data_IF_993573931876
#
_entry.id   IF_993573931876
#
_cell.length_a   1.000
_cell.length_b   1.000
_cell.length_c   1.000
_cell.angle_alpha   90.00
_cell.angle_beta   90.00
_cell.angle_gamma   90.00
#
_symmetry.space_group_name_H-M   'P 1'
#
loop_
_entity.id
_entity.type
_entity.pdbx_description
1 polymer ?
#
# COMPACT_ATOMS: atom_id res chain seq x y z
N UNK A 1 -12.59 -7.41 15.04
CA UNK A 1 -13.27 -6.74 14.06
C UNK A 1 -11.88 -6.37 13.42
N UNK A 2 -11.52 -6.88 11.69
CA UNK A 2 -10.55 -6.53 11.08
C UNK A 2 -10.54 -5.39 10.73
N UNK A 3 -10.03 -4.45 11.20
CA UNK A 3 -10.13 -2.73 10.26
C UNK A 3 -9.64 -2.94 9.28
N UNK A 4 -10.60 -2.16 8.41
CA UNK A 4 -9.70 -2.47 6.57
C UNK A 4 -10.17 -0.99 6.63
N UNK A 5 -9.04 -0.24 5.71
CA UNK A 5 -8.88 1.49 5.36
C UNK A 5 -8.66 0.93 4.17
N UNK A 6 -9.11 2.23 3.46
CA UNK A 6 -9.20 2.50 1.78
C UNK A 6 -7.82 3.29 1.95
N UNK A 7 -7.53 2.71 0.24
CA UNK A 7 -6.24 3.50 -0.31
C UNK A 7 -6.43 4.22 -1.18
N UNK A 8 -5.52 5.58 -1.72
CA UNK A 8 -5.85 6.21 -3.07
C UNK A 8 -4.19 6.32 -3.87
N UNK A 9 -3.24 6.58 -4.54
CA UNK A 9 -2.74 6.64 -5.32
C UNK A 9 -2.27 7.17 -6.50
N UNK A 10 -1.39 8.29 -6.70
CA UNK A 10 -1.30 8.62 -7.98
C UNK A 10 0.05 8.63 -8.12
N UNK A 11 0.79 8.85 -9.34
CA UNK A 11 1.90 9.11 -10.30
C UNK A 11 2.95 10.26 -9.07
N UNK A 12 2.56 11.39 -8.99
CA UNK A 12 3.00 12.21 -8.27
C UNK A 12 3.73 12.19 -6.89
N UNK A 13 3.01 11.67 -5.89
CA UNK A 13 2.97 11.46 -4.62
C UNK A 13 3.44 10.05 -4.20
N UNK A 14 3.95 9.98 -3.10
CA UNK A 14 3.53 8.83 -2.40
C UNK A 14 2.49 9.07 -1.50
N UNK A 15 1.40 8.09 -0.95
CA UNK A 15 0.56 8.63 0.00
C UNK A 15 0.85 7.40 1.16
N UNK A 16 0.76 7.39 2.17
CA UNK A 16 1.08 7.39 3.70
C UNK A 16 -0.44 6.42 3.82
N UNK A 17 -0.20 4.91 4.50
CA UNK A 17 -0.49 3.63 4.76
C UNK A 17 -1.29 4.02 6.09
N UNK A 18 0.22 4.37 6.55
CA UNK A 18 0.64 4.23 8.30
C UNK A 18 1.93 5.07 8.56
N UNK A 19 1.65 5.67 9.78
CA UNK A 19 2.84 6.27 10.33
C UNK A 19 2.99 6.10 11.73
N UNK A 20 3.67 5.05 12.78
CA UNK A 20 3.82 5.11 13.89
C UNK A 20 4.65 5.34 14.70
N UNK A 21 4.72 4.63 16.10
CA UNK A 21 6.06 4.34 16.93
C UNK A 21 6.76 3.35 17.02
N UNK A 22 5.52 2.52 16.57
CA UNK A 22 6.04 0.72 16.48
C UNK A 22 5.20 0.49 14.84
N UNK A 23 6.53 -0.90 14.62
CA UNK A 23 5.70 -1.66 13.88
C UNK A 23 4.36 -1.94 13.68
N UNK A 24 3.47 -2.16 12.19
CA UNK A 24 2.74 -2.80 12.38
C UNK A 24 2.43 -3.37 10.77
N UNK A 25 1.93 -4.82 11.30
CA UNK A 25 1.80 -5.83 9.77
C UNK A 25 0.28 -5.57 9.64
N UNK A 26 0.48 -5.30 7.82
CA UNK A 26 -0.60 -4.41 6.86
C UNK A 26 -0.19 -5.77 5.78
N UNK A 27 -1.67 -6.29 5.62
CA UNK A 27 -1.69 -6.90 3.88
C UNK A 27 -2.27 -5.71 2.90
N UNK A 28 -1.81 -5.45 2.44
CA UNK A 28 -2.21 -4.11 0.97
C UNK A 28 -2.83 -5.49 -0.40
N UNK A 29 -4.02 -4.83 -0.54
CA UNK A 29 -4.46 -5.33 -1.43
C UNK A 29 -4.30 -4.62 -3.07
N UNK A 30 -3.79 -5.38 -3.92
CA UNK A 30 -3.58 -4.68 -5.22
C UNK A 30 -4.80 -4.08 -5.77
N UNK A 31 -4.26 -3.20 -6.46
CA UNK A 31 -5.71 -2.08 -7.51
C UNK A 31 -6.63 -3.23 -8.34
N UNK A 32 -7.73 -2.89 -8.75
CA UNK A 32 -8.57 -3.57 -9.31
C UNK A 32 -8.20 -3.76 -10.68
N UNK A 33 -7.91 -3.26 -11.16
CA UNK A 33 -7.24 -2.78 -12.69
C UNK A 33 -5.79 -3.03 -12.71
N UNK A 34 -5.51 -3.75 -14.26
CA UNK A 34 -4.30 -3.99 -14.80
C UNK A 34 -3.28 -2.79 -14.46
N UNK A 35 -2.70 -2.62 -13.18
CA UNK A 35 -1.54 -1.41 -12.74
C UNK A 35 -0.95 -1.75 -11.84
N UNK A 36 0.05 -1.27 -11.46
CA UNK A 36 0.89 -1.43 -10.77
C UNK A 36 1.39 -0.26 -9.80
N UNK A 37 1.37 -0.75 -8.49
CA UNK A 37 1.69 0.17 -7.40
C UNK A 37 2.83 -0.25 -6.62
N UNK A 38 3.83 1.02 -6.32
CA UNK A 38 4.34 0.96 -5.82
C UNK A 38 4.84 0.86 -4.21
N UNK A 39 5.04 0.00 -3.61
CA UNK A 39 4.96 -0.27 -2.01
C UNK A 39 6.36 0.24 -1.33
N UNK A 40 6.31 1.07 -0.36
CA UNK A 40 7.12 1.36 0.49
C UNK A 40 7.43 1.11 1.61
N UNK A 41 8.50 0.41 2.23
CA UNK A 41 8.08 0.08 3.81
C UNK A 41 9.81 0.78 4.81
N UNK A 42 9.36 2.05 5.25
CA UNK A 42 10.54 2.24 5.74
C UNK A 42 11.33 3.16 5.12
N UNK A 43 10.95 3.91 4.41
CA UNK A 43 11.50 4.02 2.67
C UNK A 43 12.05 3.47 1.82
N UNK A 44 12.19 2.25 2.23
CA UNK A 44 12.53 0.94 1.18
C UNK A 44 11.18 0.43 0.11
N UNK A 45 12.05 0.57 -0.66
CA UNK A 45 11.13 0.11 -2.11
C UNK A 45 10.92 -1.72 -1.62
N UNK A 46 9.87 -2.18 -1.63
CA UNK A 46 9.63 -3.76 -1.39
C UNK A 46 9.47 -4.36 -2.89
N UNK A 47 8.14 -3.41 -3.76
CA UNK A 47 8.13 -4.11 -5.12
C UNK A 47 6.69 -2.87 -5.49
N UNK A 48 6.58 -3.62 -7.00
CA UNK A 48 5.29 -3.21 -7.46
C UNK A 48 4.25 -4.38 -7.07
N UNK A 49 3.47 -4.24 -6.32
CA UNK A 49 2.35 -5.06 -6.40
C UNK A 49 1.07 -5.03 -7.45
N UNK A 50 0.95 -6.22 -8.15
CA UNK A 50 0.06 -6.04 -9.78
C UNK A 50 -1.11 -6.55 -8.99
N UNK A 51 -2.48 -5.86 -9.80
CA UNK A 51 -3.90 -6.01 -9.96
C UNK A 51 -4.45 -6.81 -9.19
N UNK A 52 -5.11 -8.02 -8.63
CA UNK A 52 -5.33 -8.28 -7.41
C UNK A 52 -4.32 -8.94 -6.40
N UNK A 53 -3.77 -8.78 -6.41
CA UNK A 53 -2.20 -9.78 -5.52
C UNK A 53 -2.78 -9.07 -4.14
N UNK A 54 -2.31 -9.48 -3.12
CA UNK A 54 -2.11 -8.99 -1.76
C UNK A 54 -0.37 -9.31 -1.87
N UNK A 55 -0.34 -7.97 -0.66
CA UNK A 55 0.91 -8.20 -0.02
C UNK A 55 1.23 -7.80 1.21
N UNK A 56 1.66 -8.51 2.20
CA UNK A 56 2.08 -8.73 3.50
C UNK A 56 3.27 -7.81 3.85
N UNK A 57 2.89 -6.56 4.49
CA UNK A 57 4.25 -5.26 4.64
C UNK A 57 4.22 -5.48 5.99
N UNK A 58 5.49 -4.94 7.03
CA UNK A 58 5.79 -4.88 7.91
C UNK A 58 6.22 -3.75 8.43
N UNK A 59 5.96 -2.50 8.50
CA UNK A 59 7.03 -1.30 9.14
C UNK A 59 6.18 -0.65 10.31
N UNK A 60 7.71 1.05 10.54
CA UNK A 60 6.62 2.15 11.11
C UNK A 60 6.03 3.20 10.18
N UNK A 61 6.58 3.34 9.10
CA UNK A 61 5.98 3.80 7.59
C UNK A 61 5.95 2.64 6.54
N UNK A 62 4.45 3.27 6.23
CA UNK A 62 4.22 2.25 5.10
C UNK A 62 3.44 2.99 4.12
N UNK A 63 4.00 3.58 2.79
CA UNK A 63 3.62 3.98 1.97
C UNK A 63 3.50 3.78 0.51
N UNK A 64 2.63 3.86 -0.19
CA UNK A 64 2.47 3.65 -1.58
C UNK A 64 2.34 4.86 -2.87
N UNK A 65 2.47 4.33 -4.29
CA UNK A 65 2.51 5.08 -5.31
C UNK A 65 2.25 4.65 -6.60
N UNK A 66 1.38 5.21 -7.37
CA UNK A 66 0.88 4.22 -8.36
C UNK A 66 2.14 4.51 -9.43
N UNK A 67 2.26 3.73 -10.13
CA UNK A 67 3.04 3.55 -11.39
C UNK A 67 2.92 4.07 -12.87
N UNK A 68 1.54 4.14 -13.51
CA UNK A 68 0.52 4.48 -13.94
C UNK A 68 0.43 5.80 -13.74
N UNK A 69 -0.08 7.01 -14.69
CA UNK A 69 -0.62 8.07 -14.96
C UNK A 69 -2.18 8.24 -14.32
N UNK A 70 -2.72 6.72 -14.12
CA UNK A 70 -3.89 6.53 -13.46
C UNK A 70 -4.01 6.93 -12.52
N UNK A 71 -5.44 7.68 -11.55
CA UNK A 71 -5.97 7.37 -10.40
C UNK A 71 -6.34 5.83 -9.65
N UNK A 72 -5.56 5.45 -8.65
CA UNK A 72 -5.58 3.75 -7.96
C UNK A 72 -6.22 3.76 -7.00
N UNK A 73 -6.96 3.21 -6.48
CA UNK A 73 -7.54 2.99 -4.83
C UNK A 73 -7.63 1.53 -5.22
N UNK A 74 -7.93 1.14 -3.45
CA UNK A 74 -7.66 -0.42 -3.00
C UNK A 74 -7.71 -0.44 -1.52
N UNK A 75 -7.41 -0.99 -0.66
CA UNK A 75 -8.25 -1.50 0.30
C UNK A 75 -6.59 -2.05 1.04
N UNK A 76 -6.67 -2.10 2.35
CA UNK A 76 -5.74 -2.31 3.03
C UNK A 76 -6.56 -3.27 4.58
N UNK A 77 -5.75 -3.70 4.98
CA UNK A 77 -6.08 -4.45 6.36
C UNK A 77 -4.70 -4.55 7.54
N UNK A 78 -5.43 -4.24 8.56
CA UNK A 78 -4.55 -4.54 9.91
C UNK A 78 -4.26 -5.64 10.68
N UNK A 79 -3.32 -6.54 10.66
CA UNK A 79 -2.79 -7.54 11.33
C UNK A 79 -2.58 -7.53 12.20
N UNK A 80 -1.82 -6.77 12.94
CA UNK A 80 -1.18 -6.46 14.30
C UNK A 80 -0.94 -5.53 14.69
#
# INVERSE_FOLDING_TARGET
MVKVGKWSAQRTFRTKIYHGKTNKLYRLYGPTLDSSLLVYVDNVKIGPLYGRQTLDVEGNLIEIKAVSANFLKGEYELLS
#
